data_IF_844889334384
#
_entry.id   IF_844889334384
#
_cell.length_a   1.000
_cell.length_b   1.000
_cell.length_c   1.000
_cell.angle_alpha   90.00
_cell.angle_beta   90.00
_cell.angle_gamma   90.00
#
_symmetry.space_group_name_H-M   'P 1'
#
loop_
_entity.id
_entity.type
_entity.pdbx_description
1 polymer ?
#
# COMPACT_ATOMS: atom_id res chain seq x y z
N UNK A 1 85.22 -11.85 17.98
CA UNK A 1 83.88 -12.13 18.46
C UNK A 1 82.37 -11.15 18.39
N UNK A 2 81.58 -11.77 17.09
CA UNK A 2 80.85 -10.94 16.79
C UNK A 2 79.50 -11.36 16.94
N UNK A 3 78.20 -11.36 18.20
CA UNK A 3 77.67 -11.77 18.38
C UNK A 3 75.98 -11.01 17.52
N UNK A 4 75.26 -12.66 16.50
CA UNK A 4 74.18 -12.03 15.96
C UNK A 4 73.31 -11.72 16.69
N UNK A 5 72.54 -10.83 16.54
CA UNK A 5 70.77 -10.95 17.62
C UNK A 5 69.91 -10.95 15.85
N UNK A 6 69.50 -12.26 16.40
CA UNK A 6 68.33 -12.74 15.52
C UNK A 6 67.21 -11.73 16.31
N UNK A 7 66.29 -10.99 14.83
CA UNK A 7 65.42 -10.48 14.82
C UNK A 7 64.05 -11.51 15.15
N UNK A 8 63.34 -12.30 15.97
CA UNK A 8 62.03 -12.41 16.03
C UNK A 8 61.23 -11.67 15.31
N UNK A 9 60.16 -11.70 14.15
CA UNK A 9 59.18 -11.23 13.76
C UNK A 9 58.41 -12.34 13.95
N UNK A 10 57.52 -11.47 14.97
CA UNK A 10 56.16 -12.09 15.44
C UNK A 10 55.00 -11.82 14.70
N UNK A 11 54.47 -12.21 13.89
CA UNK A 11 53.76 -12.13 12.54
C UNK A 11 51.89 -12.07 13.38
N UNK A 12 51.79 -10.77 13.94
CA UNK A 12 50.13 -10.79 14.28
C UNK A 12 49.19 -11.04 13.33
N UNK A 13 48.52 -12.04 13.31
CA UNK A 13 47.46 -12.32 12.47
C UNK A 13 46.33 -11.80 12.88
N UNK A 14 45.38 -10.77 12.21
CA UNK A 14 44.28 -10.47 12.26
C UNK A 14 43.21 -10.84 11.55
N UNK A 15 42.72 -11.64 12.30
CA UNK A 15 41.27 -12.30 11.72
C UNK A 15 40.14 -11.22 11.72
N UNK A 16 40.10 -10.79 10.64
CA UNK A 16 38.94 -10.17 9.79
C UNK A 16 37.67 -10.97 10.01
N UNK A 17 36.99 -10.73 11.41
CA UNK A 17 35.16 -11.44 11.96
C UNK A 17 34.50 -10.40 10.63
N UNK A 18 33.94 -11.04 9.76
CA UNK A 18 33.36 -10.30 8.67
C UNK A 18 31.76 -10.43 10.12
N UNK A 19 31.79 -8.90 10.41
CA UNK A 19 30.32 -8.92 10.76
C UNK A 19 29.18 -9.74 9.79
N UNK A 20 28.27 -10.56 10.41
CA UNK A 20 27.10 -10.89 9.74
C UNK A 20 26.28 -9.85 9.30
N UNK A 21 26.22 -9.59 7.88
CA UNK A 21 25.48 -8.64 6.99
C UNK A 21 23.55 -9.18 7.57
N UNK A 22 23.36 -8.86 8.45
CA UNK A 22 22.01 -8.92 8.64
C UNK A 22 21.30 -8.17 7.53
N UNK A 23 20.61 -9.27 7.09
CA UNK A 23 19.72 -8.81 5.66
C UNK A 23 18.52 -7.99 6.65
N UNK A 24 18.14 -6.86 6.27
CA UNK A 24 16.63 -6.54 6.89
C UNK A 24 15.59 -7.72 6.83
N UNK A 25 14.85 -8.24 7.56
CA UNK A 25 13.80 -8.88 7.28
C UNK A 25 13.45 -8.62 6.21
N UNK A 26 12.30 -9.57 5.35
CA UNK A 26 11.39 -8.88 4.17
C UNK A 26 10.23 -7.96 4.64
N UNK A 27 9.59 -7.02 3.62
CA UNK A 27 7.99 -6.96 3.99
C UNK A 27 7.18 -7.41 4.14
N UNK A 28 6.18 -7.21 4.89
CA UNK A 28 5.28 -7.94 5.01
C UNK A 28 3.96 -6.92 5.18
N UNK A 29 3.25 -6.64 4.17
CA UNK A 29 1.82 -5.91 3.53
C UNK A 29 0.81 -6.57 4.04
N UNK A 30 -0.06 -5.73 5.42
CA UNK A 30 -1.81 -6.32 5.29
C UNK A 30 -1.99 -4.92 5.41
N UNK A 31 -2.92 -5.04 4.53
CA UNK A 31 -3.80 -4.14 3.67
C UNK A 31 -5.31 -3.99 4.45
N UNK A 32 -5.43 -3.12 4.88
CA UNK A 32 -6.98 -2.92 5.61
C UNK A 32 -7.73 -1.64 4.87
N UNK A 33 -8.89 -2.07 4.74
CA UNK A 33 -9.46 -1.08 3.63
C UNK A 33 -11.19 -1.14 3.37
N UNK A 34 -11.57 -0.48 2.73
CA UNK A 34 -12.92 -0.86 2.05
C UNK A 34 -12.76 -1.69 0.64
N UNK A 35 -14.30 -1.52 0.08
CA UNK A 35 -14.33 -2.18 -1.24
C UNK A 35 -13.41 -2.07 -2.43
N UNK A 36 -12.30 -0.86 -2.14
CA UNK A 36 -11.43 -0.07 -3.03
C UNK A 36 -10.04 -0.55 -2.79
N UNK A 37 -9.97 -1.68 -1.89
CA UNK A 37 -8.40 -2.52 -1.20
C UNK A 37 -9.16 -3.61 -1.44
N UNK A 38 -10.40 -4.45 -1.23
CA UNK A 38 -10.92 -5.20 -1.49
C UNK A 38 -11.06 -5.94 -2.88
N UNK A 39 -11.46 -7.52 -2.74
CA UNK A 39 -11.87 -8.05 -4.12
C UNK A 39 -13.43 -7.75 -3.99
N UNK A 40 -13.87 -7.33 -5.29
CA UNK A 40 -15.32 -7.70 -4.86
C UNK A 40 -16.27 -8.77 -5.26
N UNK A 41 -15.62 -9.81 -5.62
CA UNK A 41 -16.18 -10.92 -5.65
C UNK A 41 -15.50 -12.52 -5.68
N UNK A 42 -15.55 -13.03 -5.59
CA UNK A 42 -15.27 -14.36 -5.33
C UNK A 42 -14.64 -15.18 -6.72
N UNK A 43 -15.23 -15.00 -7.50
CA UNK A 43 -14.39 -15.01 -8.91
C UNK A 43 -12.62 -13.77 -8.78
N UNK A 44 -12.06 -13.00 -7.79
CA UNK A 44 -11.42 -12.45 -8.02
C UNK A 44 -10.60 -11.25 -9.09
N UNK A 45 -11.63 -10.83 -9.97
CA UNK A 45 -11.42 -9.89 -11.11
C UNK A 45 -11.57 -9.00 -11.00
N UNK A 46 -11.45 -8.18 -9.89
CA UNK A 46 -11.76 -6.77 -9.82
C UNK A 46 -12.17 -6.44 -8.53
N UNK A 47 -12.33 -5.15 -8.26
CA UNK A 47 -12.98 -4.85 -6.89
C UNK A 47 -11.70 -3.20 -6.23
N UNK A 48 -11.15 -3.77 -5.86
CA UNK A 48 -9.57 -2.33 -5.44
C UNK A 48 -8.11 -2.59 -6.05
N UNK A 49 -7.57 -2.25 -5.61
CA UNK A 49 -6.38 -1.95 -6.05
C UNK A 49 -5.17 -3.47 -5.30
N UNK A 50 -5.79 -3.40 -4.04
CA UNK A 50 -4.90 -4.33 -3.37
C UNK A 50 -4.77 -5.78 -3.71
N UNK A 51 -4.80 -6.71 -4.68
CA UNK A 51 -4.33 -8.04 -5.18
C UNK A 51 -3.60 -7.19 -6.03
N UNK A 52 -3.52 -6.44 -7.02
CA UNK A 52 -2.93 -5.94 -8.01
C UNK A 52 -1.73 -4.90 -7.32
N UNK A 53 -1.56 -4.58 -6.02
CA UNK A 53 -0.24 -4.14 -5.20
C UNK A 53 0.23 -5.46 -4.81
N UNK A 54 -0.14 -6.41 -4.16
CA UNK A 54 0.60 -7.51 -4.21
C UNK A 54 1.18 -8.43 -4.65
N UNK A 55 0.68 -8.55 -6.01
CA UNK A 55 1.17 -8.63 -7.19
C UNK A 55 2.83 -8.60 -8.37
N UNK A 56 3.01 -6.93 -7.04
CA UNK A 56 4.36 -6.37 -7.33
C UNK A 56 5.53 -7.03 -6.25
N UNK A 57 4.77 -7.34 -5.21
CA UNK A 57 5.78 -7.93 -4.17
C UNK A 57 6.46 -9.03 -4.83
N UNK A 58 8.05 -9.01 -4.04
CA UNK A 58 8.88 -10.12 -5.02
C UNK A 58 10.22 -10.19 -3.62
N UNK A 59 11.15 -11.07 -3.76
CA UNK A 59 12.47 -11.36 -3.14
C UNK A 59 11.98 -11.43 -1.22
N UNK A 60 10.90 -12.33 -1.32
CA UNK A 60 10.11 -12.94 0.04
C UNK A 60 9.14 -11.65 0.97
N UNK A 61 9.21 -10.59 0.15
CA UNK A 61 7.94 -9.78 0.57
C UNK A 61 7.01 -10.02 0.18
N UNK A 62 5.75 -10.12 0.78
CA UNK A 62 4.17 -10.56 1.22
C UNK A 62 3.25 -9.83 1.60
N UNK A 63 1.87 -10.38 1.64
CA UNK A 63 1.17 -9.23 1.92
C UNK A 63 -0.59 -10.14 2.04
N UNK A 64 -1.45 -9.69 2.88
CA UNK A 64 -2.68 -10.26 3.09
C UNK A 64 -3.30 -8.70 2.85
N UNK A 65 -4.57 -9.17 1.80
CA UNK A 65 -5.44 -8.25 1.84
C UNK A 65 -6.95 -8.29 2.55
N UNK A 66 -6.48 -7.49 3.75
CA UNK A 66 -7.83 -7.68 4.74
C UNK A 66 -9.14 -6.84 4.35
N UNK A 67 -8.84 -6.21 3.17
CA UNK A 67 -10.54 -5.03 2.55
C UNK A 67 -11.38 -5.89 2.56
N UNK A 68 -12.85 -4.85 2.79
CA UNK A 68 -14.13 -5.56 3.27
C UNK A 68 -14.52 -4.94 3.00
N UNK A 69 -15.93 -5.55 1.41
CA UNK A 69 -16.76 -4.53 0.67
C UNK A 69 -17.82 -3.72 1.53
N UNK A 70 -18.05 -2.61 1.28
CA UNK A 70 -18.91 -1.44 2.09
C UNK A 70 -18.31 -1.17 3.33
N UNK A 71 -17.34 -1.57 3.77
CA UNK A 71 -16.59 -1.26 5.39
C UNK A 71 -16.62 0.36 5.33
N UNK A 72 -16.49 0.77 6.45
CA UNK A 72 -16.00 2.06 7.03
C UNK A 72 -15.21 1.81 8.11
N UNK A 73 -14.18 2.54 8.16
CA UNK A 73 -13.32 2.73 9.94
C UNK A 73 -14.19 2.25 10.95
N UNK A 74 -15.43 2.56 11.41
CA UNK A 74 -16.22 1.99 12.50
C UNK A 74 -16.60 0.20 12.29
N UNK A 75 -17.18 0.30 10.98
CA UNK A 75 -17.35 -1.36 10.35
C UNK A 75 -16.37 -2.04 10.70
N UNK A 76 -15.49 -1.21 10.12
CA UNK A 76 -14.07 -2.72 9.97
C UNK A 76 -13.76 -3.03 11.40
N UNK A 77 -13.64 -1.86 12.44
CA UNK A 77 -13.04 -2.47 13.96
C UNK A 77 -14.20 -3.30 14.15
N UNK A 78 -15.15 -2.86 14.39
CA UNK A 78 -16.61 -3.35 15.18
C UNK A 78 -16.97 -4.98 14.58
N UNK A 79 -16.77 -5.17 13.47
CA UNK A 79 -17.09 -6.61 12.52
C UNK A 79 -15.65 -7.19 12.59
N UNK A 80 -14.65 -6.89 13.56
CA UNK A 80 -13.59 -7.61 14.02
C UNK A 80 -12.76 -7.83 12.67
N UNK A 81 -12.98 -7.50 11.49
CA UNK A 81 -11.75 -7.44 10.95
C UNK A 81 -10.16 -6.80 11.19
N UNK A 82 -10.45 -5.64 11.49
CA UNK A 82 -9.58 -4.98 12.47
C UNK A 82 -8.62 -5.80 13.19
N UNK A 83 -9.17 -6.97 14.18
CA UNK A 83 -8.47 -7.40 14.79
C UNK A 83 -7.90 -8.65 14.36
N UNK A 84 -8.44 -9.45 12.84
CA UNK A 84 -7.41 -10.06 11.85
C UNK A 84 -5.93 -9.21 11.42
N UNK A 85 -6.22 -8.26 10.79
CA UNK A 85 -4.60 -7.43 10.85
C UNK A 85 -3.94 -7.56 11.79
N UNK A 86 -4.56 -6.91 13.14
CA UNK A 86 -3.40 -6.86 14.47
C UNK A 86 -2.70 -8.05 14.89
N UNK A 87 -3.63 -9.22 14.91
CA UNK A 87 -3.04 -10.91 14.90
C UNK A 87 -1.96 -10.77 14.02
N UNK A 88 -2.12 -10.79 12.54
CA UNK A 88 -1.65 -10.87 11.45
C UNK A 88 -0.20 -10.16 11.87
N UNK A 89 -0.21 -8.79 11.91
CA UNK A 89 0.73 -7.57 12.40
C UNK A 89 1.88 -8.78 13.82
N UNK A 90 1.14 -9.34 15.21
CA UNK A 90 1.89 -10.22 15.85
C UNK A 90 2.37 -11.49 15.27
N UNK A 91 1.64 -12.12 14.39
CA UNK A 91 2.14 -13.15 13.77
C UNK A 91 3.62 -13.18 12.96
N UNK A 92 3.54 -12.22 12.13
CA UNK A 92 4.79 -11.78 11.54
C UNK A 92 5.50 -11.03 11.92
N UNK A 93 5.44 -10.03 12.53
CA UNK A 93 6.98 -9.20 13.24
C UNK A 93 7.79 -10.05 13.39
N UNK A 94 8.18 -11.69 14.00
CA UNK A 94 9.34 -11.79 14.46
C UNK A 94 10.31 -12.47 12.97
N UNK A 95 9.85 -12.11 11.78
CA UNK A 95 10.26 -12.92 10.60
C UNK A 95 10.56 -11.73 9.59
N UNK A 96 9.19 -10.52 9.95
CA UNK A 96 9.22 -9.54 8.60
C UNK A 96 9.06 -8.08 9.15
N UNK A 97 9.40 -7.52 8.27
CA UNK A 97 9.16 -5.65 8.38
C UNK A 97 7.46 -5.80 8.34
N UNK A 98 6.95 -5.54 9.35
CA UNK A 98 5.19 -5.57 8.95
C UNK A 98 4.81 -4.27 8.67
N UNK A 99 4.43 -3.90 7.57
CA UNK A 99 3.48 -2.74 7.11
C UNK A 99 2.40 -2.72 7.62
N UNK A 100 1.16 -1.75 7.38
CA UNK A 100 -0.50 -1.75 7.54
C UNK A 100 -0.36 -0.48 7.06
N UNK A 101 -1.24 -1.07 5.54
CA UNK A 101 -1.69 -0.03 4.94
C UNK A 101 -3.15 0.33 4.79
N UNK A 102 -3.69 1.59 5.73
CA UNK A 102 -5.23 1.70 6.03
C UNK A 102 -5.85 2.87 4.71
N UNK A 103 -6.95 2.50 4.42
CA UNK A 103 -7.46 2.89 3.28
C UNK A 103 -9.22 3.17 3.46
N UNK A 104 -9.38 4.02 4.07
CA UNK A 104 -11.16 4.24 4.17
C UNK A 104 -12.05 5.80 3.52
N UNK A 105 -13.14 5.81 3.51
CA UNK A 105 -13.24 6.91 3.38
C UNK A 105 -14.50 7.07 2.35
N UNK A 106 -14.78 6.21 1.36
CA UNK A 106 -15.81 5.70 0.44
C UNK A 106 -16.98 5.58 0.82
N UNK A 107 -17.60 5.32 2.41
CA UNK A 107 -18.38 4.77 2.77
C UNK A 107 -18.34 5.57 3.92
N UNK A 108 -17.81 5.95 4.33
CA UNK A 108 -17.35 7.09 5.88
C UNK A 108 -18.35 8.25 5.62
N UNK A 109 -18.40 9.20 4.42
CA UNK A 109 -18.80 9.98 4.18
C UNK A 109 -20.47 10.26 3.59
N UNK A 110 -21.00 8.66 3.57
CA UNK A 110 -22.06 8.63 3.33
C UNK A 110 -22.87 8.78 4.05
N UNK A 111 -23.96 9.73 4.30
CA UNK A 111 -24.69 10.44 5.09
C UNK A 111 -25.68 9.41 6.15
N UNK A 112 -25.83 8.15 5.45
CA UNK A 112 -26.11 6.85 6.38
C UNK A 112 -25.18 6.30 7.34
N UNK A 113 -23.99 6.43 7.12
CA UNK A 113 -22.97 5.79 7.61
C UNK A 113 -22.56 6.64 9.23
N UNK A 114 -23.03 8.34 9.13
CA UNK A 114 -23.16 9.02 10.04
C UNK A 114 -21.92 9.50 11.30
N UNK A 115 -20.99 9.47 10.58
CA UNK A 115 -19.46 9.23 10.40
C UNK A 115 -19.13 10.71 9.96
N UNK A 116 -19.00 11.30 11.68
CA UNK A 116 -18.48 12.95 10.70
C UNK A 116 -16.77 13.17 10.59
N UNK A 117 -16.49 14.03 9.69
CA UNK A 117 -15.09 14.15 9.57
C UNK A 117 -14.18 13.88 10.73
N UNK A 118 -14.17 14.67 11.78
CA UNK A 118 -14.15 14.31 12.94
C UNK A 118 -13.50 13.41 13.47
N UNK A 119 -14.47 12.34 13.44
CA UNK A 119 -14.61 10.90 14.19
C UNK A 119 -14.13 10.23 12.62
N UNK A 120 -14.19 10.29 11.55
CA UNK A 120 -13.43 9.40 10.71
C UNK A 120 -11.60 9.77 11.06
N UNK A 121 -11.45 10.60 11.44
CA UNK A 121 -10.06 11.73 11.41
C UNK A 121 -9.40 10.76 12.78
N UNK A 122 -10.27 10.96 13.89
CA UNK A 122 -10.44 10.06 14.94
C UNK A 122 -9.83 8.78 15.11
N UNK A 123 -11.17 7.92 13.93
CA UNK A 123 -10.55 6.21 13.91
C UNK A 123 -9.40 5.94 13.42
N UNK A 124 -8.89 6.98 12.38
CA UNK A 124 -7.76 6.72 11.34
C UNK A 124 -7.05 6.57 12.51
N UNK A 125 -6.98 7.83 12.74
CA UNK A 125 -5.50 8.12 14.33
C UNK A 125 -5.40 6.63 15.13
N UNK A 126 -6.53 6.59 15.58
CA UNK A 126 -6.83 4.82 16.59
C UNK A 126 -6.33 3.60 15.77
N UNK A 127 -6.37 3.68 14.62
CA UNK A 127 -5.96 2.41 14.03
C UNK A 127 -4.54 2.20 13.76
N UNK A 128 -3.53 3.73 13.47
CA UNK A 128 -2.36 4.09 13.10
C UNK A 128 -1.56 3.58 14.58
N UNK A 129 -2.07 3.98 15.37
CA UNK A 129 -1.66 4.22 17.04
C UNK A 129 -1.74 2.32 17.17
N UNK A 130 -2.37 1.47 16.99
CA UNK A 130 -2.85 0.01 17.24
C UNK A 130 -1.86 -0.50 16.89
N UNK A 131 -1.81 -0.36 15.27
CA UNK A 131 -0.50 -0.98 14.20
C UNK A 131 0.91 -0.94 15.34
N UNK A 132 1.21 0.76 15.65
CA UNK A 132 2.06 0.85 16.37
C UNK A 132 2.23 0.46 17.55
N UNK A 133 1.56 -0.11 18.19
CA UNK A 133 1.44 -0.58 19.25
C UNK A 133 1.36 -2.31 19.47
N UNK A 134 0.97 -2.42 18.23
CA UNK A 134 1.14 -4.24 17.89
C UNK A 134 2.79 -4.53 17.63
N UNK A 135 3.48 -3.58 17.27
CA UNK A 135 4.67 -3.59 16.49
C UNK A 135 4.77 -3.80 15.06
N UNK A 136 3.90 -3.17 14.12
CA UNK A 136 3.98 -2.55 12.89
C UNK A 136 3.99 -1.02 12.56
N UNK A 137 4.44 -0.57 11.32
CA UNK A 137 4.43 0.66 10.87
C UNK A 137 2.92 0.90 9.79
N UNK A 138 2.39 1.84 10.40
CA UNK A 138 1.05 1.86 9.64
C UNK A 138 1.34 2.99 8.41
N UNK A 139 0.77 3.00 7.33
CA UNK A 139 0.96 3.90 6.04
C UNK A 139 -0.61 4.06 5.85
N UNK A 140 -0.76 5.42 5.63
CA UNK A 140 -2.14 5.47 5.36
C UNK A 140 -2.13 5.54 4.11
N UNK A 141 -3.65 5.69 3.51
CA UNK A 141 -3.74 5.78 1.51
C UNK A 141 -4.79 6.70 1.87
N UNK A 142 -4.78 7.49 0.84
CA UNK A 142 -6.18 8.33 0.57
C UNK A 142 -6.67 7.36 -0.10
N UNK A 143 -8.05 7.55 -0.39
CA UNK A 143 -8.91 7.21 -0.92
C UNK A 143 -9.12 7.50 -2.86
N UNK A 144 -8.84 6.11 -3.35
CA UNK A 144 -8.90 5.94 -4.93
C UNK A 144 -9.77 6.57 -5.24
N UNK A 145 -9.90 7.59 -6.35
CA UNK A 145 -10.59 8.70 -6.99
C UNK A 145 -11.54 7.38 -7.86
N UNK A 146 -12.38 8.44 -7.49
CA UNK A 146 -13.85 7.90 -8.96
C UNK A 146 -13.61 8.08 -9.93
N UNK A 147 -14.25 7.72 -10.98
CA UNK A 147 -14.18 7.84 -12.10
C UNK A 147 -15.27 8.50 -12.90
N UNK A 148 -15.65 9.21 -12.23
CA UNK A 148 -16.93 10.31 -12.85
C UNK A 148 -16.54 11.62 -12.54
N UNK A 149 -16.96 12.05 -13.85
CA UNK A 149 -16.06 13.04 -14.60
C UNK A 149 -17.54 14.37 -14.49
N UNK A 150 -16.84 15.73 -14.31
CA UNK A 150 -17.93 17.10 -14.09
C UNK A 150 -17.77 17.50 -15.89
N UNK A 151 -18.37 18.78 -16.37
CA UNK A 151 -18.77 19.09 -17.52
C UNK A 151 -17.35 19.71 -18.15
N UNK A 152 -16.23 20.29 -17.08
CA UNK A 152 -15.33 20.52 -17.82
C UNK A 152 -14.53 19.43 -18.22
N UNK A 153 -14.54 18.18 -17.99
CA UNK A 153 -13.83 16.86 -18.51
C UNK A 153 -13.02 16.50 -17.61
N UNK A 154 -12.84 16.56 -16.08
CA UNK A 154 -12.38 16.54 -15.18
C UNK A 154 -13.14 15.57 -14.06
N UNK A 155 -12.32 14.65 -13.21
CA UNK A 155 -12.95 13.65 -12.50
C UNK A 155 -13.61 14.41 -11.03
N UNK A 156 -14.52 14.07 -10.35
CA UNK A 156 -14.98 14.96 -9.53
C UNK A 156 -13.98 14.43 -8.60
N UNK A 157 -13.97 15.24 -7.42
CA UNK A 157 -12.82 15.16 -6.11
C UNK A 157 -13.96 14.67 -5.38
N UNK A 158 -15.03 13.80 -5.15
CA UNK A 158 -16.03 13.52 -4.24
C UNK A 158 -15.40 12.93 -3.13
N UNK A 159 -14.12 12.64 -3.27
CA UNK A 159 -13.41 12.54 -1.90
C UNK A 159 -12.29 13.50 -1.42
N UNK A 160 -12.29 14.30 -1.91
CA UNK A 160 -11.36 15.68 -1.20
C UNK A 160 -11.17 15.95 0.86
N UNK A 161 -12.16 15.51 0.60
CA UNK A 161 -12.45 15.68 2.33
C UNK A 161 -11.71 15.01 2.87
N UNK A 162 -12.19 13.19 2.67
CA UNK A 162 -11.20 12.09 3.31
C UNK A 162 -9.97 12.11 3.42
N UNK A 163 -9.74 12.12 1.54
CA UNK A 163 -8.41 12.38 1.20
C UNK A 163 -7.45 13.26 2.07
N UNK A 164 -7.84 14.52 2.21
CA UNK A 164 -7.13 15.70 3.19
C UNK A 164 -7.13 15.43 4.59
N UNK A 165 -8.12 14.98 5.45
CA UNK A 165 -8.55 14.20 6.76
C UNK A 165 -7.01 13.32 6.87
N UNK A 166 -7.59 12.19 5.85
CA UNK A 166 -6.19 11.15 5.87
C UNK A 166 -5.03 11.34 5.81
N UNK A 167 -4.73 12.71 5.12
CA UNK A 167 -3.18 13.47 5.17
C UNK A 167 -2.97 14.37 6.90
N UNK A 168 -3.78 14.77 7.29
CA UNK A 168 -4.05 15.77 8.20
C UNK A 168 -3.47 14.70 9.64
N UNK A 169 -4.37 13.52 9.41
CA UNK A 169 -4.11 12.87 10.60
C UNK A 169 -2.52 12.35 10.00
N UNK A 170 -2.17 11.43 8.86
CA UNK A 170 -1.07 11.17 9.16
C UNK A 170 0.16 12.35 9.34
N UNK A 171 0.45 13.30 9.37
CA UNK A 171 0.86 14.23 9.72
C UNK A 171 1.06 14.75 11.12
N UNK A 172 -0.38 14.88 11.71
CA UNK A 172 -0.39 15.15 13.01
C UNK A 172 0.43 14.08 14.24
N UNK A 173 0.25 12.33 13.66
CA UNK A 173 0.90 11.61 14.63
C UNK A 173 2.44 11.18 13.90
N UNK A 174 2.86 12.24 12.49
CA UNK A 174 3.99 11.72 11.80
C UNK A 174 4.19 10.33 11.31
N UNK A 175 3.08 9.69 10.86
CA UNK A 175 3.11 8.23 10.15
C UNK A 175 3.54 8.48 8.74
N UNK A 176 3.63 7.52 8.34
CA UNK A 176 3.70 7.36 6.68
C UNK A 176 2.25 7.60 5.77
N UNK A 177 2.34 8.08 4.69
CA UNK A 177 1.30 8.12 4.38
C UNK A 177 1.70 8.00 2.35
N UNK A 178 0.55 7.56 1.36
CA UNK A 178 0.62 7.56 0.23
C UNK A 178 -0.60 8.37 -0.32
N UNK A 179 -0.63 8.99 -0.95
CA UNK A 179 -1.86 10.07 -1.90
C UNK A 179 -2.40 9.56 -2.98
N UNK A 180 -2.68 8.40 -2.72
CA UNK A 180 -3.49 7.58 -3.58
C UNK A 180 -4.45 8.64 -4.49
N UNK A 181 -5.00 9.33 -3.69
CA UNK A 181 -6.35 9.92 -4.26
C UNK A 181 -5.93 10.91 -5.18
N UNK A 182 -4.71 11.81 -5.14
CA UNK A 182 -4.34 12.68 -6.25
C UNK A 182 -3.47 12.35 -7.35
N UNK A 183 -3.00 10.70 -7.10
CA UNK A 183 -1.93 10.16 -8.03
C UNK A 183 -3.05 9.45 -9.08
N UNK A 184 -4.12 8.68 -8.65
CA UNK A 184 -5.41 8.41 -9.46
C UNK A 184 -6.29 9.53 -9.72
N UNK A 185 -6.13 10.78 -9.50
CA UNK A 185 -7.17 11.32 -9.69
C UNK A 185 -6.56 12.18 -11.07
N UNK A 186 -5.04 12.66 -11.22
CA UNK A 186 -4.33 13.16 -11.92
C UNK A 186 -4.32 12.57 -13.09
N UNK A 187 -3.91 10.63 -12.88
CA UNK A 187 -4.11 9.71 -14.17
C UNK A 187 -5.14 9.79 -15.10
N UNK A 188 -6.07 9.66 -14.24
CA UNK A 188 -8.29 9.64 -14.66
C UNK A 188 -8.14 10.94 -15.89
N UNK A 189 -7.96 12.28 -14.59
CA UNK A 189 -8.15 13.50 -15.70
C UNK A 189 -7.13 13.47 -16.84
N UNK A 190 -6.31 13.13 -16.72
CA UNK A 190 -4.96 13.07 -17.97
C UNK A 190 -5.62 11.80 -19.42
N UNK A 191 -6.03 10.90 -19.13
CA UNK A 191 -6.83 9.81 -20.15
C UNK A 191 -8.02 10.44 -20.72
N UNK A 192 -8.72 11.17 -19.12
CA UNK A 192 -9.91 11.30 -19.91
C UNK A 192 -11.46 10.43 -19.19
N UNK A 193 -12.44 10.86 -19.47
CA UNK A 193 -13.25 9.98 -19.13
C UNK A 193 -13.92 8.40 -20.25
N UNK A 194 -13.42 8.31 -21.54
CA UNK A 194 -13.40 7.55 -22.04
C UNK A 194 -12.49 6.29 -21.62
N UNK A 195 -11.55 6.71 -21.42
CA UNK A 195 -10.16 5.62 -21.23
C UNK A 195 -10.06 5.13 -19.91
N UNK A 196 -10.43 6.51 -18.76
CA UNK A 196 -11.06 6.32 -17.46
C UNK A 196 -11.97 5.01 -17.04
N UNK A 197 -12.99 4.76 -18.17
CA UNK A 197 -14.05 3.99 -17.82
C UNK A 197 -13.82 2.95 -17.98
N UNK A 198 -12.68 2.19 -18.57
CA UNK A 198 -11.97 0.85 -18.76
C UNK A 198 -12.04 0.61 -18.28
N UNK A 199 -11.58 1.21 -16.98
CA UNK A 199 -11.16 0.40 -15.99
C UNK A 199 -12.59 0.29 -14.48
N UNK A 200 -13.97 0.68 -15.16
CA UNK A 200 -14.59 -0.02 -14.14
C UNK A 200 -15.28 -1.32 -13.94
N UNK A 201 -15.77 -1.61 -12.94
CA UNK A 201 -16.01 -3.29 -12.73
C UNK A 201 -16.91 -3.48 -13.37
N UNK A 202 -18.11 -2.73 -13.84
CA UNK A 202 -19.46 -2.33 -14.65
C UNK A 202 -19.24 -0.83 -15.26
N UNK A 203 -20.12 -1.63 -16.24
CA UNK A 203 -20.22 0.04 -17.29
C UNK A 203 -20.43 1.35 -16.15
N UNK A 204 -21.19 1.47 -15.55
CA UNK A 204 -22.07 2.09 -14.75
C UNK A 204 -21.43 2.09 -13.65
N UNK A 205 -20.56 1.56 -12.79
CA UNK A 205 -19.61 1.05 -11.39
C UNK A 205 -18.57 2.51 -11.37
N UNK A 206 -18.52 3.61 -11.50
CA UNK A 206 -17.60 4.83 -11.32
C UNK A 206 -16.59 4.19 -9.88
N UNK A 207 -16.70 3.53 -9.43
CA UNK A 207 -15.92 3.56 -7.89
C UNK A 207 -14.90 2.06 -7.86
N UNK A 208 -15.77 1.00 -8.31
CA UNK A 208 -15.19 0.12 -8.15
C UNK A 208 -14.31 -0.10 -9.46
N UNK A 209 -12.99 -1.13 -9.57
CA UNK A 209 -12.42 -0.88 -10.92
C UNK A 209 -11.99 -2.98 -11.13
N UNK A 210 -12.35 -3.21 -13.16
CA UNK A 210 -11.93 -4.12 -12.83
C UNK A 210 -10.61 -4.70 -12.70
N UNK A 211 -10.44 -6.25 -13.34
CA UNK A 211 -9.12 -6.64 -13.04
C UNK A 211 -7.71 -5.87 -13.81
N UNK A 212 -8.24 -5.44 -14.56
CA UNK A 212 -7.07 -4.54 -15.01
C UNK A 212 -7.05 -2.96 -14.40
N UNK A 213 -7.59 -2.77 -13.71
CA UNK A 213 -7.81 -1.27 -13.20
C UNK A 213 -6.99 -1.69 -11.81
N UNK A 214 -7.39 -2.60 -11.44
CA UNK A 214 -6.57 -3.36 -9.84
C UNK A 214 -5.29 -4.00 -10.37
N UNK A 215 -4.70 -3.96 -11.35
CA UNK A 215 -3.01 -4.19 -11.78
C UNK A 215 -2.90 -2.78 -11.77
N UNK A 216 -3.95 -1.72 -12.62
CA UNK A 216 -2.90 -0.74 -13.05
C UNK A 216 -2.81 0.21 -11.53
N UNK A 217 -3.68 0.95 -10.60
CA UNK A 217 -3.46 1.38 -9.66
C UNK A 217 -2.89 0.92 -8.42
N UNK A 218 -2.79 -0.96 -8.40
CA UNK A 218 -1.87 -1.49 -7.48
C UNK A 218 -0.35 -1.57 -7.84
N UNK A 219 -0.41 -0.65 -9.26
CA UNK A 219 1.06 -0.54 -9.43
C UNK A 219 1.02 0.93 -9.32
N UNK A 220 0.47 1.52 -9.24
CA UNK A 220 0.52 3.34 -8.79
C UNK A 220 0.88 3.72 -7.24
N UNK A 221 -0.08 2.40 -6.39
CA UNK A 221 0.26 2.31 -4.72
C UNK A 221 1.66 2.12 -4.89
N UNK A 222 2.65 0.83 -5.55
CA UNK A 222 3.53 0.09 -5.71
C UNK A 222 4.48 1.59 -5.77
N UNK A 223 4.37 2.21 -6.59
CA UNK A 223 5.25 3.32 -7.06
C UNK A 223 5.24 4.69 -5.85
N UNK A 224 3.87 4.75 -5.07
CA UNK A 224 4.00 5.43 -4.20
C UNK A 224 4.52 4.66 -2.80
N UNK A 225 4.41 3.91 -2.46
CA UNK A 225 5.20 2.98 -1.38
C UNK A 225 6.70 2.92 -1.86
N UNK A 226 7.28 3.03 -3.05
CA UNK A 226 8.56 3.00 -3.24
C UNK A 226 8.94 4.74 -2.90
N UNK A 227 8.41 5.40 -2.72
CA UNK A 227 8.67 6.91 -2.70
C UNK A 227 8.33 7.29 -0.87
N UNK A 228 7.45 6.89 -0.75
CA UNK A 228 6.97 7.20 1.02
C UNK A 228 7.93 6.53 1.99
N UNK A 229 8.73 5.01 1.47
CA UNK A 229 8.91 4.50 2.55
C UNK A 229 10.51 4.13 2.48
N UNK A 230 10.64 4.41 1.22
CA UNK A 230 12.16 4.92 0.53
C UNK A 230 13.29 3.84 0.98
N UNK A 231 14.35 4.55 2.21
CA UNK A 231 15.69 4.04 2.59
C UNK A 231 15.17 4.01 3.90
N UNK A 232 14.00 4.33 4.31
CA UNK A 232 14.05 4.67 5.69
C UNK A 232 14.08 3.89 6.99
N UNK A 233 13.76 2.20 6.59
CA UNK A 233 14.02 1.83 7.52
C UNK A 233 15.24 0.40 7.44
N UNK A 234 16.47 1.22 7.07
CA UNK A 234 17.68 0.38 6.59
C UNK A 234 17.60 -0.66 6.02
N UNK A 235 16.36 -0.61 5.17
CA UNK A 235 16.64 -1.19 3.58
C UNK A 235 15.73 -0.30 2.52
N UNK A 236 16.58 -0.77 1.22
CA UNK A 236 15.64 -0.30 -0.15
C UNK A 236 14.08 -0.98 -0.36
N UNK A 237 13.36 -0.41 0.10
CA UNK A 237 12.01 -1.13 -0.09
C UNK A 237 11.61 -1.44 -1.74
N UNK A 238 12.52 -0.72 -2.81
CA UNK A 238 12.41 -0.94 -4.51
C UNK A 238 13.22 -2.74 -4.64
N UNK A 239 13.91 -2.78 -3.66
CA UNK A 239 14.34 -4.24 -3.86
C UNK A 239 12.99 -5.19 -3.54
N UNK A 240 12.16 -5.31 -2.92
CA UNK A 240 11.04 -5.98 -2.29
C UNK A 240 9.49 -5.58 -3.54
N UNK A 241 9.33 -4.77 -4.34
CA UNK A 241 8.60 -4.27 -5.08
C UNK A 241 8.91 -4.21 -6.71
N UNK A 242 8.26 -4.49 -7.70
CA UNK A 242 8.14 -4.29 -8.42
C UNK A 242 7.39 -3.96 -9.16
N UNK A 243 6.93 -2.46 -9.66
CA UNK A 243 6.25 -1.91 -10.27
C UNK A 243 6.09 -2.06 -12.05
N UNK A 244 5.39 -2.47 -12.73
CA UNK A 244 5.33 -3.01 -14.18
C UNK A 244 6.31 -1.45 -14.62
N UNK A 245 7.41 -1.62 -15.27
CA UNK A 245 7.81 -0.39 -16.18
C UNK A 245 7.45 0.61 -17.37
N UNK A 246 6.69 -0.14 -17.88
CA UNK A 246 5.45 0.53 -18.85
C UNK A 246 4.27 1.11 -18.04
N UNK A 247 3.86 0.43 -17.07
CA UNK A 247 2.19 0.92 -16.18
C UNK A 247 3.11 2.29 -15.62
N UNK A 248 4.10 2.51 -14.78
CA UNK A 248 4.61 3.07 -14.06
C UNK A 248 5.39 4.74 -15.52
N UNK A 249 5.95 4.47 -16.42
CA UNK A 249 5.88 5.42 -17.65
C UNK A 249 4.86 5.56 -18.04
N UNK A 250 3.92 5.20 -18.43
CA UNK A 250 2.64 5.68 -19.37
C UNK A 250 1.69 6.45 -18.00
N UNK A 251 1.73 5.98 -16.80
CA UNK A 251 1.02 6.79 -15.96
C UNK A 251 1.41 8.36 -15.58
N UNK A 252 3.15 8.17 -15.37
CA UNK A 252 3.59 9.43 -15.03
C UNK A 252 3.40 10.47 -16.41
N UNK A 253 3.63 10.18 -17.64
CA UNK A 253 2.92 10.73 -18.90
C UNK A 253 1.88 11.07 -19.09
N UNK A 254 0.73 10.59 -18.42
CA UNK A 254 -0.76 10.31 -18.67
C UNK A 254 -1.22 9.64 -19.79
N UNK A 255 -0.02 8.94 -20.40
CA UNK A 255 -0.79 8.14 -21.71
C UNK A 255 -1.35 6.48 -21.49
N UNK A 256 -2.32 6.81 -22.11
CA UNK A 256 -3.32 5.71 -21.47
C UNK A 256 -2.87 4.02 -21.33
N UNK A 257 -3.39 2.93 -20.50
CA UNK A 257 -2.63 1.96 -20.87
C UNK A 257 -3.76 0.51 -20.57
N UNK A 258 -4.00 -0.56 -20.74
CA UNK A 258 -4.98 -0.88 -20.94
C UNK A 258 -4.34 -2.55 -20.44
N UNK A 259 -4.04 -2.47 -18.84
CA UNK A 259 -3.01 -4.04 -18.75
C UNK A 259 -3.48 -5.06 -18.86
N UNK A 260 -2.91 -6.10 -19.90
CA UNK A 260 -3.53 -7.57 -20.48
C UNK A 260 -2.43 -8.41 -20.04
N UNK A 261 -2.67 -9.76 -19.84
CA UNK A 261 -1.83 -10.63 -19.82
C UNK A 261 -1.27 -11.14 -18.68
N UNK A 262 -1.77 -10.60 -17.33
CA UNK A 262 -1.78 -10.98 -15.68
C UNK A 262 -2.74 -11.95 -15.79
N UNK A 263 -1.98 -12.97 -14.61
CA UNK A 263 -2.61 -14.06 -14.08
C UNK A 263 -3.29 -13.72 -13.53
N UNK A 264 -4.04 -14.84 -12.04
CA UNK A 264 -4.66 -14.75 -11.10
C UNK A 264 -4.01 -13.66 -9.90
N UNK A 265 -4.29 -12.78 -9.84
CA UNK A 265 -4.50 -11.38 -8.50
C UNK A 265 -4.27 -12.21 -7.09
N UNK A 266 -3.55 -12.16 -6.80
CA UNK A 266 -2.61 -13.20 -5.43
C UNK A 266 -3.61 -12.02 -3.68
N UNK A 267 -4.30 -12.69 -3.20
CA UNK A 267 -5.42 -11.81 -1.89
C UNK A 267 -4.13 -12.25 -0.65
N UNK A 268 -3.39 -13.51 -0.67
CA UNK A 268 -2.66 -13.70 0.20
C UNK A 268 -1.42 -14.23 -0.35
N UNK A 269 -0.28 -13.51 0.01
CA UNK A 269 1.56 -13.97 -0.78
C UNK A 269 2.44 -14.62 0.74
N UNK A 270 2.20 -14.57 1.49
CA UNK A 270 2.48 -14.81 3.19
C UNK A 270 2.76 -16.46 3.38
N UNK A 271 3.21 -17.03 3.63
CA UNK A 271 2.87 -18.43 4.64
C UNK A 271 1.83 -18.43 5.37
N UNK A 272 1.45 -19.77 5.55
CA UNK A 272 0.78 -19.94 6.49
C UNK A 272 0.82 -20.17 7.98
#
# INVERSE_FOLDING_TARGET
MVRNLGLLLTGLATTLFASPVYSAAPPAFLLAGDSTTAVQNAGLTGGGWGNGFLATLRNGAGGINYGHNGATTVSFVNGGDWAKVLASVAKYKADYTTFVTIQFGHNDQKATANISVAEYMTNLKNMAEDVVAAGGTPILVTSLTRRSFNSSGLAKEDLAVQANATIAVANSIGSLYIDLNRASTDYVDAIGATDAATYNLTPTDFTHINAAGSVLFGNIVSGLIDVAVGKSLGFDIKTYTKPNATIAKDVASGTYIFPSGFGTLPNNTLPA
#
